data_IF_700307495469
#
_entry.id   IF_700307495469
#
_cell.length_a   1.000
_cell.length_b   1.000
_cell.length_c   1.000
_cell.angle_alpha   90.00
_cell.angle_beta   90.00
_cell.angle_gamma   90.00
#
_symmetry.space_group_name_H-M   'P 1'
#
loop_
_entity.id
_entity.type
_entity.pdbx_description
1 polymer ?
#
# COMPACT_ATOMS: atom_id res chain seq x y z
N UNK A 1 7.17 -20.12 -3.17
CA UNK A 1 7.27 -18.93 -2.74
C UNK A 1 5.89 -18.05 -2.27
N UNK A 2 4.96 -18.85 -1.96
CA UNK A 2 4.08 -19.25 -0.51
C UNK A 2 4.16 -18.01 -0.17
N UNK A 3 2.95 -16.57 -0.32
CA UNK A 3 2.47 -16.02 0.66
C UNK A 3 2.02 -16.51 2.61
N UNK A 4 3.20 -17.11 3.17
CA UNK A 4 3.14 -17.61 3.61
C UNK A 4 3.00 -17.49 5.01
N UNK A 5 4.26 -15.92 5.49
CA UNK A 5 4.42 -15.36 6.37
C UNK A 5 3.53 -14.85 7.08
N UNK A 6 2.62 -15.44 7.71
CA UNK A 6 1.64 -14.86 8.88
C UNK A 6 0.76 -13.35 8.79
N UNK A 7 -0.15 -13.60 7.89
CA UNK A 7 -1.29 -12.90 7.54
C UNK A 7 -2.34 -13.50 8.57
N UNK A 8 -1.92 -13.71 10.38
CA UNK A 8 -2.81 -14.31 10.90
C UNK A 8 -4.33 -13.46 11.83
N UNK A 9 -4.84 -12.61 11.20
CA UNK A 9 -6.46 -12.02 11.90
C UNK A 9 -7.13 -11.33 10.44
N UNK A 10 -6.76 -11.14 9.77
CA UNK A 10 -7.86 -10.69 8.32
C UNK A 10 -7.16 -10.66 7.02
N UNK A 11 -7.70 -11.33 6.29
CA UNK A 11 -7.26 -11.35 4.98
C UNK A 11 -7.25 -10.10 4.41
N UNK A 12 -8.04 -9.24 4.49
CA UNK A 12 -8.52 -7.69 3.81
C UNK A 12 -7.12 -6.99 4.74
N UNK A 13 -6.95 -7.15 5.68
CA UNK A 13 -5.82 -6.50 6.23
C UNK A 13 -4.22 -6.65 5.45
N UNK A 14 -4.16 -8.07 5.57
CA UNK A 14 -2.85 -8.35 4.37
C UNK A 14 -2.88 -7.75 3.09
N UNK A 15 -4.05 -7.46 2.61
CA UNK A 15 -4.31 -6.82 1.45
C UNK A 15 -4.26 -5.20 1.23
N UNK A 16 -4.45 -4.94 2.18
CA UNK A 16 -4.65 -3.50 2.78
C UNK A 16 -2.92 -3.36 2.68
N UNK A 17 -2.27 -3.79 3.80
CA UNK A 17 -0.41 -3.99 3.34
C UNK A 17 0.14 -4.15 2.59
N UNK A 18 -0.40 -5.21 1.41
CA UNK A 18 0.23 -5.01 0.19
C UNK A 18 0.05 -3.73 -0.41
N UNK A 19 -1.25 -3.34 -0.56
CA UNK A 19 -2.00 -2.14 -1.40
C UNK A 19 -0.76 -0.78 -0.92
N UNK A 20 -0.98 -0.14 0.53
CA UNK A 20 0.36 0.30 1.16
C UNK A 20 1.50 0.45 0.78
N UNK A 21 2.28 -0.60 0.59
CA UNK A 21 3.68 -0.77 0.69
C UNK A 21 3.51 -0.91 -0.94
N UNK A 22 3.18 -0.71 -1.94
CA UNK A 22 3.02 -0.35 -3.36
C UNK A 22 2.70 1.17 -3.56
N UNK A 23 2.14 1.40 -2.66
CA UNK A 23 1.93 2.85 -2.92
C UNK A 23 3.25 3.76 -2.57
N UNK A 24 3.67 3.63 -1.46
CA UNK A 24 5.06 3.65 -0.43
C UNK A 24 6.04 3.26 -1.64
N UNK A 25 6.56 2.23 -1.98
CA UNK A 25 7.54 2.10 -2.94
C UNK A 25 7.70 3.01 -4.11
N UNK A 26 6.55 3.16 -4.88
CA UNK A 26 6.16 4.30 -5.78
C UNK A 26 6.49 5.55 -5.38
N UNK A 27 6.74 6.26 -4.23
CA UNK A 27 6.63 7.77 -3.57
C UNK A 27 5.66 8.00 -3.70
N UNK A 28 4.86 7.21 -2.59
CA UNK A 28 3.71 8.22 -1.81
C UNK A 28 2.05 8.47 -3.17
N UNK A 29 2.45 8.29 -3.92
CA UNK A 29 1.13 8.28 -4.79
C UNK A 29 1.41 7.72 -6.33
N UNK A 30 0.15 6.64 -6.51
CA UNK A 30 0.39 5.64 -7.90
C UNK A 30 -1.03 5.42 -8.54
N UNK A 31 -1.25 5.63 -9.71
CA UNK A 31 -2.21 5.20 -10.43
C UNK A 31 -3.12 4.27 -10.05
N UNK A 32 -4.85 4.50 -10.24
CA UNK A 32 -5.00 3.09 -10.17
C UNK A 32 -4.61 1.88 -11.24
N UNK A 33 -4.55 1.83 -12.06
CA UNK A 33 -3.85 0.77 -12.94
C UNK A 33 -2.60 0.17 -13.06
N UNK A 34 -2.15 0.58 -12.20
CA UNK A 34 -0.64 0.29 -11.93
C UNK A 34 -0.80 -0.57 -10.36
N UNK A 35 -1.75 -0.04 -9.46
CA UNK A 35 -1.79 -1.21 -8.42
C UNK A 35 -2.49 -2.20 -8.62
N UNK A 36 -3.52 -2.06 -9.39
CA UNK A 36 -4.66 -3.58 -10.29
C UNK A 36 -3.69 -4.43 -11.16
N UNK A 37 -2.69 -4.13 -11.85
CA UNK A 37 -1.64 -4.62 -12.71
C UNK A 37 -0.93 -5.42 -11.53
N UNK A 38 -0.15 -5.02 -10.20
CA UNK A 38 0.27 -5.45 -9.70
C UNK A 38 -0.31 -6.70 -8.66
N UNK A 39 -1.71 -6.02 -8.07
CA UNK A 39 -2.29 -7.13 -7.49
C UNK A 39 -2.60 -8.66 -8.58
N UNK A 40 -3.02 -8.12 -9.73
CA UNK A 40 -2.96 -9.11 -11.08
C UNK A 40 -1.61 -10.34 -11.01
N UNK A 41 -0.55 -9.26 -10.31
CA UNK A 41 0.96 -10.44 -10.87
C UNK A 41 0.64 -10.94 -9.17
N UNK A 42 0.04 -10.37 -8.38
CA UNK A 42 -0.08 -11.65 -6.92
C UNK A 42 -1.07 -12.12 -6.94
N UNK A 43 -2.08 -12.80 -8.47
CA UNK A 43 -2.90 -13.35 -8.53
C UNK A 43 -4.10 -12.75 -7.47
N UNK A 44 -4.13 -11.49 -7.16
CA UNK A 44 -5.64 -11.02 -7.05
C UNK A 44 -6.18 -9.94 -8.24
N UNK A 45 -6.95 -10.70 -9.17
CA UNK A 45 -8.07 -10.36 -9.69
C UNK A 45 -8.78 -9.39 -9.21
N UNK A 46 -8.83 -7.89 -10.07
CA UNK A 46 -10.19 -7.30 -9.04
C UNK A 46 -11.53 -7.69 -9.87
N UNK A 47 -11.40 -8.30 -11.35
CA UNK A 47 -12.46 -8.55 -11.68
C UNK A 47 -13.39 -10.18 -11.86
N UNK A 48 -12.88 -10.66 -10.31
CA UNK A 48 -13.48 -12.31 -10.01
C UNK A 48 -13.72 -11.74 -8.73
N UNK A 49 -14.37 -12.47 -8.11
CA UNK A 49 -15.28 -12.41 -6.84
C UNK A 49 -14.02 -13.67 -6.14
N UNK A 50 -13.06 -13.24 -4.87
CA UNK A 50 -12.71 -13.90 -4.17
C UNK A 50 -13.57 -14.25 -3.08
N UNK A 51 -13.45 -15.88 -2.64
CA UNK A 51 -14.03 -16.42 -1.76
C UNK A 51 -13.89 -15.56 0.09
N UNK A 52 -12.59 -14.82 -0.14
CA UNK A 52 -12.50 -14.27 1.16
C UNK A 52 -12.52 -12.61 0.95
N UNK A 53 -12.38 -12.23 -0.08
CA UNK A 53 -12.57 -10.81 -0.06
C UNK A 53 -14.00 -10.27 -0.58
N UNK A 54 -14.80 -11.30 -1.40
CA UNK A 54 -16.09 -10.41 -2.19
C UNK A 54 -15.36 -9.95 -3.40
N UNK A 55 -16.17 -8.69 -3.47
CA UNK A 55 -15.21 -7.49 -4.59
C UNK A 55 -14.15 -7.17 -4.00
N UNK A 56 -12.94 -7.19 -4.24
CA UNK A 56 -11.88 -6.72 -4.38
C UNK A 56 -12.02 -4.99 -4.67
N UNK A 57 -11.82 -5.12 -6.01
CA UNK A 57 -12.27 -3.06 -6.19
C UNK A 57 -13.32 -2.82 -5.40
N UNK A 58 -14.33 -3.14 -4.44
CA UNK A 58 -15.26 -2.62 -4.08
C UNK A 58 -14.41 -2.40 -2.39
N UNK A 59 -13.85 -3.78 -1.74
CA UNK A 59 -12.56 -3.73 -0.95
C UNK A 59 -12.08 -2.66 -0.89
N UNK A 60 -11.13 -2.34 -1.97
CA UNK A 60 -10.11 -0.87 -2.04
C UNK A 60 -10.73 0.10 -2.37
N UNK A 61 -11.63 0.08 -2.96
CA UNK A 61 -12.18 1.47 -3.67
C UNK A 61 -13.17 2.67 -2.29
N UNK A 62 -14.02 1.48 -1.41
CA UNK A 62 -14.98 1.75 -0.34
C UNK A 62 -14.72 1.56 0.71
N UNK A 63 -14.39 0.38 1.10
CA UNK A 63 -13.85 0.20 2.43
C UNK A 63 -12.57 0.86 2.88
N UNK A 64 -11.60 0.65 1.94
CA UNK A 64 -10.14 1.32 2.67
C UNK A 64 -9.97 2.42 2.36
N UNK A 65 -10.95 3.07 1.72
CA UNK A 65 -11.03 5.24 1.42
C UNK A 65 -11.92 5.26 2.28
N UNK A 66 -12.84 4.80 2.95
CA UNK A 66 -14.24 4.60 4.06
C UNK A 66 -13.48 4.65 5.28
N UNK A 67 -12.74 3.70 5.74
CA UNK A 67 -11.69 3.47 6.74
C UNK A 67 -10.16 5.01 6.81
N UNK A 68 -10.60 5.64 5.98
CA UNK A 68 -9.75 6.81 5.54
C UNK A 68 -7.87 5.75 5.91
N UNK A 69 -7.88 5.00 5.17
CA UNK A 69 -6.51 4.27 4.80
C UNK A 69 -5.95 4.49 3.86
N UNK A 70 -6.64 4.64 2.46
CA UNK A 70 -6.20 5.16 0.85
C UNK A 70 -7.36 6.33 0.98
N UNK A 71 -6.43 7.32 0.33
CA UNK A 71 -7.44 8.32 -0.94
C UNK A 71 -7.27 7.81 -2.18
N UNK A 72 -8.57 7.84 -2.51
CA UNK A 72 -8.71 7.68 -4.23
C UNK A 72 -8.97 9.51 -4.30
N UNK A 73 -8.40 9.82 -5.39
CA UNK A 73 -8.33 11.24 -6.04
C UNK A 73 -8.12 10.75 -7.57
N UNK A 74 -9.09 11.73 -8.21
CA UNK A 74 -9.46 11.97 -9.48
C UNK A 74 -8.17 12.67 -10.07
N UNK A 75 -7.16 12.65 -11.03
CA UNK A 75 -6.60 13.37 -11.51
C UNK A 75 -7.38 14.51 -12.53
N UNK A 76 -6.87 16.01 -11.96
CA UNK A 76 -7.46 16.82 -13.09
C UNK A 76 -7.01 16.69 -14.29
N UNK A 77 -7.78 17.10 -15.51
CA UNK A 77 -7.35 17.05 -16.93
C UNK A 77 -6.65 15.88 -17.46
N UNK A 78 -6.60 14.96 -17.12
CA UNK A 78 -7.06 13.92 -18.13
C UNK A 78 -7.85 12.99 -18.56
N UNK A 79 -7.64 12.63 -19.78
CA UNK A 79 -8.98 12.27 -20.93
C UNK A 79 -8.32 10.94 -21.40
N UNK A 80 -8.69 9.88 -21.44
CA UNK A 80 -9.62 9.63 -20.52
C UNK A 80 -9.75 9.86 -18.74
N UNK A 81 -10.77 9.41 -18.15
CA UNK A 81 -11.00 9.84 -16.56
C UNK A 81 -9.53 9.72 -15.90
N UNK A 82 -8.35 9.19 -15.13
CA UNK A 82 -7.71 8.49 -14.74
C UNK A 82 -7.95 8.87 -12.88
N UNK A 83 -7.56 8.03 -12.09
CA UNK A 83 -7.63 8.15 -11.06
C UNK A 83 -6.05 7.90 -9.92
N UNK A 84 -5.61 8.32 -9.04
CA UNK A 84 -4.70 7.58 -8.30
C UNK A 84 -4.63 7.47 -6.93
N UNK A 85 -4.27 6.70 -5.87
CA UNK A 85 -4.49 5.84 -4.86
C UNK A 85 -3.20 7.07 -4.23
N UNK A 86 -3.47 7.12 -2.67
CA UNK A 86 -2.31 7.89 -1.51
C UNK A 86 -2.53 7.16 -0.35
N UNK A 87 -1.97 7.19 0.41
CA UNK A 87 -2.04 6.89 2.04
C UNK A 87 -2.79 7.88 2.41
N UNK A 88 -4.10 7.40 2.91
CA UNK A 88 -4.77 8.46 4.60
C UNK A 88 -3.91 8.67 5.57
N UNK A 89 -4.73 9.41 5.96
CA UNK A 89 -4.60 9.80 7.09
C UNK A 89 -4.29 8.77 8.22
N UNK A 90 -4.88 7.68 8.48
CA UNK A 90 -5.54 6.68 9.33
C UNK A 90 -4.17 5.87 9.16
N UNK A 91 -4.06 5.53 7.77
CA UNK A 91 -2.74 4.72 7.47
C UNK A 91 -1.22 5.48 7.79
N UNK A 92 -1.28 6.82 7.84
CA UNK A 92 0.26 7.33 7.81
C UNK A 92 0.28 7.07 9.84
N UNK A 93 -0.24 7.24 10.73
CA UNK A 93 -0.67 7.14 11.84
C UNK A 93 -0.66 5.49 12.73
N UNK A 94 -1.33 4.23 11.47
CA UNK A 94 -1.39 3.24 12.51
C UNK A 94 -0.37 2.48 11.74
N UNK A 95 0.07 2.97 10.74
CA UNK A 95 1.31 1.97 9.99
C UNK A 95 2.60 2.74 9.65
N UNK A 96 3.67 2.13 10.44
CA UNK A 96 5.13 1.99 10.53
C UNK A 96 5.79 2.01 8.50
N UNK A 97 6.12 3.20 7.90
CA UNK A 97 6.14 3.12 6.47
C UNK A 97 7.66 2.32 6.95
N UNK A 98 8.79 2.07 8.13
CA UNK A 98 9.84 1.46 7.88
C UNK A 98 9.71 0.04 7.87
N UNK A 99 8.15 -0.20 8.98
CA UNK A 99 8.10 -1.57 9.06
C UNK A 99 7.64 -2.36 7.78
N UNK A 100 6.41 -1.52 7.11
CA UNK A 100 6.47 -1.63 5.83
C UNK A 100 7.39 -1.71 4.74
N UNK A 101 8.28 -0.73 4.82
CA UNK A 101 9.41 -1.33 3.80
C UNK A 101 10.37 -2.51 3.99
N UNK A 102 10.32 -2.65 5.67
CA UNK A 102 11.01 -4.39 5.61
C UNK A 102 10.41 -5.19 5.46
N UNK A 103 8.85 -5.49 5.46
CA UNK A 103 7.88 -6.50 5.22
C UNK A 103 8.28 -6.33 3.42
N UNK A 104 8.14 -5.64 3.09
CA UNK A 104 8.39 -5.51 1.67
C UNK A 104 9.60 -6.04 0.85
N UNK A 105 10.95 -5.83 1.73
CA UNK A 105 12.06 -6.45 1.65
C UNK A 105 12.09 -8.15 1.52
N UNK A 106 11.43 -8.21 2.71
CA UNK A 106 11.22 -9.73 2.80
C UNK A 106 10.38 -10.66 1.60
N UNK A 107 9.68 -10.21 1.29
CA UNK A 107 8.65 -10.19 0.23
C UNK A 107 9.01 -10.56 -1.19
N UNK A 108 9.60 -9.20 -1.76
CA UNK A 108 10.66 -9.59 -2.75
C UNK A 108 12.07 -9.97 -3.16
N UNK A 109 12.63 -10.27 -1.76
CA UNK A 109 13.83 -11.26 -1.34
C UNK A 109 14.35 -9.82 -2.17
N UNK A 110 14.57 -8.70 -1.76
CA UNK A 110 15.43 -7.66 -1.99
C UNK A 110 15.96 -7.10 -1.01
N UNK A 111 16.98 -5.87 -0.86
CA UNK A 111 17.42 -5.35 0.50
C UNK A 111 16.35 -3.82 0.56
N UNK A 112 16.19 -3.35 1.83
CA UNK A 112 15.23 -2.66 1.80
C UNK A 112 16.21 -1.18 1.29
N UNK A 113 17.37 -1.20 1.46
CA UNK A 113 18.62 -0.18 1.23
C UNK A 113 18.79 -0.35 -0.06
N UNK A 114 18.40 -1.41 -1.42
CA UNK A 114 18.09 -1.09 -2.42
C UNK A 114 17.12 0.27 -3.13
N UNK A 115 16.22 0.38 -2.24
CA UNK A 115 14.86 1.96 -2.45
C UNK A 115 16.17 2.49 -1.53
N UNK A 116 16.90 3.30 -1.99
CA UNK A 116 17.55 4.26 -0.82
C UNK A 116 17.11 5.92 -0.75
N UNK A 117 16.07 5.70 -1.68
CA UNK A 117 15.14 6.94 -1.27
C UNK A 117 13.84 6.83 -0.64
N UNK A 118 12.92 5.49 -0.57
CA UNK A 118 12.48 5.27 0.50
C UNK A 118 12.57 5.05 1.15
N UNK A 119 13.89 4.07 1.91
CA UNK A 119 14.33 4.29 3.39
C UNK A 119 14.65 5.76 3.90
N UNK A 120 14.77 6.54 3.38
CA UNK A 120 15.48 8.14 3.81
C UNK A 120 14.06 8.50 4.41
N UNK A 121 13.13 8.09 3.35
CA UNK A 121 11.71 8.88 3.59
C UNK A 121 11.37 8.13 4.74
N UNK A 122 11.26 7.11 4.74
CA UNK A 122 10.56 6.16 6.02
C UNK A 122 11.11 6.33 7.33
N UNK A 123 12.64 6.61 7.43
CA UNK A 123 13.25 6.80 8.58
C UNK A 123 13.51 8.73 8.84
N UNK A 124 13.58 9.25 7.99
CA UNK A 124 12.89 11.19 8.32
C UNK A 124 11.83 11.10 8.60
N UNK A 125 10.75 10.05 8.51
CA UNK A 125 9.67 10.46 9.15
C UNK A 125 9.49 9.57 10.41
N UNK A 126 10.30 9.34 11.00
CA UNK A 126 10.34 8.98 12.01
C UNK A 126 11.62 9.80 13.33
N UNK A 127 12.41 10.70 12.91
CA UNK A 127 12.68 11.45 13.95
C UNK A 127 11.51 12.56 14.56
N UNK A 128 11.20 11.82 15.47
CA UNK A 128 10.92 12.65 16.86
C UNK A 128 12.17 14.03 16.99
N UNK A 129 11.69 14.73 16.77
CA UNK A 129 13.04 15.74 17.55
C UNK A 129 13.59 15.73 18.86
N UNK A 130 14.64 15.11 19.34
CA UNK A 130 15.54 14.81 20.26
C UNK A 130 15.43 16.43 20.86
N UNK A 131 14.57 16.56 22.10
CA UNK A 131 15.03 17.41 22.65
C UNK A 131 16.53 18.20 22.94
N UNK A 132 16.88 18.71 22.23
CA UNK A 132 18.14 19.17 22.63
C UNK A 132 18.06 20.35 23.84
N UNK A 133 18.69 19.44 24.72
CA UNK A 133 18.97 20.41 26.31
C UNK A 133 19.75 20.95 26.61
#
# INVERSE_FOLDING_TARGET
LCVCVCVCVNPKIGLLFVILGIIFMKGGVVKESMVWNTLKKLRVDPGDRHEDFGDVKKVVTDEFVRQRYLEYVRIPHTEPLEFEFRWGQRADTEVSKVKLLEFMGQLHDQDPQSWTQQYRDATSSQTVPVSQR
#
